data_IF_774719346687
#
_entry.id   IF_774719346687
#
_cell.length_a   1.000
_cell.length_b   1.000
_cell.length_c   1.000
_cell.angle_alpha   90.00
_cell.angle_beta   90.00
_cell.angle_gamma   90.00
#
_symmetry.space_group_name_H-M   'P 1'
#
loop_
_entity.id
_entity.type
_entity.pdbx_description
1 polymer ?
#
# COMPACT_ATOMS: atom_id res chain seq x y z
N UNK A 1 26.45 8.55 -15.85
CA UNK A 1 25.47 9.55 -14.42
C UNK A 1 24.54 8.39 -13.92
N UNK A 2 23.89 7.80 -13.05
CA UNK A 2 22.97 7.06 -12.28
C UNK A 2 21.76 8.50 -12.39
N UNK A 3 20.66 7.87 -12.71
CA UNK A 3 19.51 8.66 -12.70
C UNK A 3 19.63 8.71 -11.56
N UNK A 4 19.31 10.25 -10.85
CA UNK A 4 19.16 10.70 -9.57
C UNK A 4 17.83 9.85 -8.82
N UNK A 5 18.35 8.96 -7.51
CA UNK A 5 17.11 8.38 -7.02
C UNK A 5 16.06 9.65 -6.41
N UNK A 6 14.81 8.84 -7.10
CA UNK A 6 13.26 10.05 -6.92
C UNK A 6 13.40 9.79 -5.64
N UNK A 7 14.06 11.36 -4.60
CA UNK A 7 13.91 11.88 -3.57
C UNK A 7 12.56 12.51 -3.45
N UNK A 8 11.75 12.14 -3.73
CA UNK A 8 10.28 12.35 -3.88
C UNK A 8 9.58 11.87 -2.67
N UNK A 9 8.83 12.35 -2.00
CA UNK A 9 8.34 11.96 -0.47
C UNK A 9 7.07 12.15 -0.91
N UNK A 10 6.24 10.79 -1.13
CA UNK A 10 4.90 10.21 -1.09
C UNK A 10 3.81 11.44 -0.21
N UNK A 11 3.18 12.22 -0.95
CA UNK A 11 1.79 12.66 0.22
C UNK A 11 1.23 12.24 1.11
N UNK A 12 0.91 10.71 0.97
CA UNK A 12 0.78 9.70 1.90
C UNK A 12 1.29 9.15 2.99
N UNK A 13 2.45 9.92 3.43
CA UNK A 13 3.70 9.54 3.84
C UNK A 13 3.80 10.64 4.75
N UNK A 14 3.22 11.42 5.12
CA UNK A 14 3.08 12.83 5.63
C UNK A 14 3.70 12.82 6.83
N UNK A 15 3.54 12.02 7.38
CA UNK A 15 4.31 11.75 8.95
C UNK A 15 5.79 10.62 9.07
N UNK A 16 6.39 10.44 8.25
CA UNK A 16 7.42 9.71 7.82
C UNK A 16 8.56 9.99 6.91
N UNK A 17 9.64 10.36 7.06
CA UNK A 17 10.50 10.64 6.06
C UNK A 17 10.94 9.46 5.65
N UNK A 18 9.97 8.90 4.59
CA UNK A 18 10.46 7.85 3.26
C UNK A 18 10.13 8.47 2.03
N UNK A 19 10.83 8.22 1.16
CA UNK A 19 11.18 7.92 -0.28
C UNK A 19 10.52 7.19 -1.34
N UNK A 20 10.18 7.32 -2.63
CA UNK A 20 9.26 6.71 -3.35
C UNK A 20 10.58 5.07 -3.57
N UNK A 21 11.73 5.63 -3.70
CA UNK A 21 12.49 4.29 -3.48
C UNK A 21 12.59 3.47 -2.20
N UNK A 22 11.86 4.02 -1.39
CA UNK A 22 11.82 3.45 0.11
C UNK A 22 10.51 2.49 0.01
N UNK A 23 9.48 3.04 -0.81
CA UNK A 23 8.33 2.56 -0.13
C UNK A 23 8.49 1.13 -1.31
N UNK A 24 9.22 1.16 -2.47
CA UNK A 24 9.28 0.03 -3.67
C UNK A 24 10.43 -0.99 -2.75
N UNK A 25 11.23 -0.36 -2.05
CA UNK A 25 12.20 -1.09 -1.24
C UNK A 25 11.34 -2.02 0.05
N UNK A 26 10.81 -1.31 0.56
CA UNK A 26 9.87 -2.03 1.99
C UNK A 26 8.76 -2.94 0.89
N UNK A 27 8.08 -2.35 0.29
CA UNK A 27 7.23 -3.82 -0.52
C UNK A 27 7.82 -4.90 -1.18
N UNK A 28 8.92 -4.61 -1.52
CA UNK A 28 9.92 -5.93 -2.21
C UNK A 28 10.59 -6.69 -1.33
N UNK A 29 10.95 -6.34 -0.17
CA UNK A 29 11.62 -6.84 0.95
C UNK A 29 11.27 -7.65 1.61
N UNK A 30 11.97 -8.54 2.36
CA UNK A 30 11.37 -9.95 3.25
C UNK A 30 10.91 -10.04 4.49
N UNK A 31 11.10 -8.66 5.00
CA UNK A 31 10.56 -8.11 6.07
C UNK A 31 8.77 -7.92 6.27
N UNK A 32 7.93 -9.09 6.60
CA UNK A 32 6.92 -9.12 6.56
C UNK A 32 5.36 -7.96 7.11
N UNK A 33 6.42 -7.91 8.01
CA UNK A 33 5.76 -6.40 9.11
C UNK A 33 6.20 -5.21 8.37
N UNK A 34 7.16 -4.87 8.15
CA UNK A 34 6.70 -4.13 7.25
C UNK A 34 6.20 -3.73 5.68
N UNK A 35 6.26 -4.48 5.49
CA UNK A 35 5.21 -4.71 4.18
C UNK A 35 4.04 -4.36 4.05
N UNK A 36 3.28 -4.97 4.81
CA UNK A 36 2.14 -5.24 5.75
C UNK A 36 1.80 -3.91 6.58
N UNK A 37 2.67 -3.24 6.88
CA UNK A 37 2.80 -1.83 7.15
C UNK A 37 2.58 -0.99 6.51
N UNK A 38 3.56 -1.12 5.19
CA UNK A 38 3.11 -0.24 3.79
C UNK A 38 2.40 0.04 3.28
N UNK A 39 1.72 -1.45 2.77
CA UNK A 39 0.35 -1.57 2.30
C UNK A 39 -0.71 -1.10 2.48
N UNK A 40 -0.97 -1.01 4.19
CA UNK A 40 -1.53 -0.65 5.33
C UNK A 40 -1.58 0.82 4.91
N UNK A 41 -0.62 1.47 4.97
CA UNK A 41 -0.24 3.02 4.38
C UNK A 41 -1.28 3.20 3.29
N UNK A 42 -0.69 2.74 2.42
CA UNK A 42 -1.00 2.90 1.06
C UNK A 42 -2.25 3.04 0.81
N UNK A 43 -2.69 1.92 1.28
CA UNK A 43 -4.11 1.56 1.34
C UNK A 43 -5.75 2.30 1.91
N UNK A 44 -4.87 3.17 2.76
CA UNK A 44 -5.34 4.03 3.95
C UNK A 44 -5.63 5.53 3.22
N UNK A 45 -4.46 6.11 2.60
CA UNK A 45 -4.48 7.12 2.93
C UNK A 45 -4.03 8.29 1.54
N UNK A 46 -3.55 6.66 0.34
CA UNK A 46 -3.51 7.74 -0.82
C UNK A 46 -4.79 7.88 -1.59
N UNK A 47 -4.96 8.42 -2.72
CA UNK A 47 -5.59 8.21 -3.53
C UNK A 47 -5.54 7.07 -4.41
N UNK A 48 -7.16 6.18 -4.38
CA UNK A 48 -7.66 5.45 -5.17
C UNK A 48 -6.85 5.06 -6.88
N UNK A 49 -6.86 6.12 -7.10
CA UNK A 49 -5.75 5.77 -8.79
C UNK A 49 -4.62 5.61 -8.14
N UNK A 50 -3.65 6.26 -7.03
CA UNK A 50 -2.28 5.68 -6.96
C UNK A 50 -2.02 4.86 -5.97
N UNK A 51 -3.09 3.95 -5.63
CA UNK A 51 -2.82 2.88 -5.10
C UNK A 51 -2.09 1.92 -5.77
N UNK A 52 -2.63 1.90 -7.46
CA UNK A 52 -2.19 0.66 -8.28
C UNK A 52 -0.85 0.77 -8.91
N UNK A 53 -0.31 2.23 -8.26
CA UNK A 53 1.28 2.51 -8.51
C UNK A 53 2.60 1.74 -8.01
N UNK A 54 1.90 1.25 -6.65
CA UNK A 54 2.12 0.37 -5.93
C UNK A 54 2.07 -0.78 -5.38
N UNK A 55 0.63 -1.13 -5.29
CA UNK A 55 0.19 -3.06 -4.86
C UNK A 55 -0.55 -3.48 -6.31
N UNK A 56 -0.67 -4.57 -6.50
CA UNK A 56 -1.28 -5.24 -7.57
C UNK A 56 -2.87 -5.72 -6.82
N UNK A 57 -4.06 -5.64 -7.97
CA UNK A 57 -5.04 -6.99 -6.86
C UNK A 57 -4.83 -7.79 -5.94
N UNK A 58 -3.74 -8.98 -6.46
CA UNK A 58 -3.26 -9.88 -5.60
C UNK A 58 -2.66 -9.23 -4.16
N UNK A 59 -1.52 -8.58 -4.46
CA UNK A 59 -1.27 -7.57 -3.10
C UNK A 59 -1.92 -7.70 -2.20
N UNK A 60 -3.28 -7.10 -2.59
CA UNK A 60 -4.10 -7.07 -1.33
C UNK A 60 -4.92 -8.14 -1.11
N UNK A 61 -5.56 -8.81 -2.16
CA UNK A 61 -6.29 -10.11 -2.09
C UNK A 61 -5.78 -11.12 -0.80
N UNK A 62 -4.22 -11.16 -1.08
CA UNK A 62 -3.39 -12.33 -0.34
C UNK A 62 -3.04 -12.22 0.64
N UNK A 63 -3.08 -10.98 1.34
CA UNK A 63 -3.06 -10.28 2.66
C UNK A 63 -3.75 -9.81 3.36
N UNK A 64 -4.97 -9.53 2.80
CA UNK A 64 -5.91 -8.75 3.01
C UNK A 64 -6.67 -8.85 4.59
N UNK A 65 -6.60 -9.89 5.11
CA UNK A 65 -6.47 -10.48 6.40
C UNK A 65 -5.50 -9.74 7.73
N UNK A 66 -4.23 -9.68 7.43
CA UNK A 66 -2.73 -9.35 7.67
C UNK A 66 -3.22 -7.71 7.95
N UNK A 67 -3.94 -6.82 6.96
CA UNK A 67 -3.41 -5.54 7.01
C UNK A 67 -4.03 -4.59 8.42
N UNK A 68 -3.21 -3.97 8.59
CA UNK A 68 -3.60 -3.13 9.66
C UNK A 68 -4.43 -1.51 9.44
N UNK A 69 -5.96 -1.53 8.80
CA UNK A 69 -6.80 -0.16 8.81
C UNK A 69 -7.69 -0.32 9.68
N UNK A 70 -8.59 1.16 9.67
CA UNK A 70 -9.73 1.67 10.30
C UNK A 70 -10.78 0.97 9.87
N UNK A 71 -11.83 0.60 10.61
CA UNK A 71 -12.44 -0.55 10.47
C UNK A 71 -13.10 0.15 9.05
N UNK A 72 -13.73 1.43 9.17
CA UNK A 72 -14.38 2.10 8.36
C UNK A 72 -13.39 1.42 6.55
N UNK A 73 -12.46 1.93 6.56
CA UNK A 73 -11.38 1.53 5.52
C UNK A 73 -11.25 0.22 4.76
N UNK A 74 -11.50 -0.92 6.21
CA UNK A 74 -11.30 -2.07 5.90
C UNK A 74 -12.39 -2.65 5.42
N UNK A 75 -13.82 -1.69 5.38
CA UNK A 75 -14.98 -2.23 5.10
C UNK A 75 -14.97 -1.78 4.02
N UNK A 76 -14.68 -1.01 3.06
CA UNK A 76 -15.01 0.03 1.82
C UNK A 76 -14.06 -1.02 1.00
N UNK A 77 -13.06 -1.30 0.91
CA UNK A 77 -11.99 -2.08 0.32
C UNK A 77 -12.96 -3.43 0.39
N UNK A 78 -13.15 -4.19 1.21
CA UNK A 78 -13.71 -5.19 1.33
C UNK A 78 -15.11 -5.70 0.34
N UNK A 79 -15.74 -4.04 -0.01
CA UNK A 79 -16.95 -3.88 -0.33
C UNK A 79 -16.65 -4.05 -1.67
N UNK A 80 -15.59 -3.25 -2.00
CA UNK A 80 -14.92 -3.06 -3.19
C UNK A 80 -14.29 -4.29 -4.07
N UNK A 81 -13.75 -5.23 -2.87
CA UNK A 81 -13.00 -6.86 -3.37
C UNK A 81 -14.18 -7.32 -3.77
N UNK A 82 -15.20 -7.81 -2.62
CA UNK A 82 -16.60 -8.32 -3.27
C UNK A 82 -16.84 -8.03 -4.43
N UNK A 83 -17.28 -6.76 -5.08
CA UNK A 83 -17.92 -6.64 -6.16
C UNK A 83 -16.63 -6.84 -7.06
N UNK A 84 -15.59 -7.03 -6.82
CA UNK A 84 -14.83 -7.68 -7.96
C UNK A 84 -14.63 -8.98 -7.86
N UNK A 85 -15.37 -9.81 -7.13
CA UNK A 85 -15.61 -10.96 -7.28
C UNK A 85 -14.44 -11.82 -6.21
N UNK A 86 -13.86 -11.11 -5.57
CA UNK A 86 -13.28 -11.51 -4.30
C UNK A 86 -13.49 -11.82 -3.19
N UNK A 87 -13.60 -12.32 -1.85
CA UNK A 87 -13.92 -13.31 -0.85
C UNK A 87 -13.08 -12.74 0.20
N UNK A 88 -12.66 -11.77 0.99
CA UNK A 88 -11.92 -11.48 1.71
C UNK A 88 -12.01 -10.97 3.28
#
# INVERSE_FOLDING_TARGET
MKPKQDDTHPYFLWDYNLTEDDVRRILHGENEAERIWMKSRILTHAAYEDVWKYLTLNDIVSEFSKLRMRSQTAQAWRHALTVWGHHV
#
